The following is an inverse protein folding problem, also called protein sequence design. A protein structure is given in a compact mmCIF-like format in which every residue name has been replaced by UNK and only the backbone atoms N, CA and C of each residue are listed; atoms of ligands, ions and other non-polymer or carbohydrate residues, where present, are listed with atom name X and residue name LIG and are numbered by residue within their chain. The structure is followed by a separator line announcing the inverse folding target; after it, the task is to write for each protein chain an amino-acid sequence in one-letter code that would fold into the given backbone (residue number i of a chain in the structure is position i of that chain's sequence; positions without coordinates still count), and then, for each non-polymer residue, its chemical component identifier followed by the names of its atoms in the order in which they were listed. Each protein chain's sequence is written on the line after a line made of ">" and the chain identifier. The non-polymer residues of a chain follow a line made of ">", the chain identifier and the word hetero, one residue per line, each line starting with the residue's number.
data_IF_275995008325
#
_entry.id   IF_275995008325
#
_cell.length_a   1.000
_cell.length_b   1.000
_cell.length_c   1.000
_cell.angle_alpha   90.00
_cell.angle_beta   90.00
_cell.angle_gamma   90.00
#
_symmetry.space_group_name_H-M   'P 1'
#
loop_
_entity.id
_entity.type
_entity.pdbx_description
1 polymer ?
#
# COMPACT_ATOMS: atom_id res chain seq x y z
N UNK A 1 66.09 -57.73 -42.58
CA UNK A 1 66.32 -56.68 -41.52
C UNK A 1 64.48 -56.74 -41.01
N UNK A 2 64.38 -57.32 -39.94
CA UNK A 2 62.87 -57.45 -38.76
C UNK A 2 63.08 -56.04 -37.97
N UNK A 3 62.31 -55.17 -38.53
CA UNK A 3 62.35 -53.93 -37.40
C UNK A 3 60.46 -54.03 -36.99
N UNK A 4 60.45 -55.21 -35.83
CA UNK A 4 59.20 -55.75 -35.30
C UNK A 4 58.51 -54.16 -34.58
N UNK A 5 57.55 -53.06 -34.84
CA UNK A 5 57.13 -52.42 -33.68
C UNK A 5 56.37 -53.10 -32.59
N UNK A 6 56.10 -53.24 -31.61
CA UNK A 6 55.58 -53.27 -30.36
C UNK A 6 54.06 -52.45 -30.20
N UNK A 7 53.20 -52.93 -30.16
CA UNK A 7 51.56 -51.97 -30.17
C UNK A 7 51.33 -52.46 -28.51
N UNK A 8 51.92 -50.96 -27.56
CA UNK A 8 51.57 -50.95 -26.73
C UNK A 8 49.79 -50.82 -26.29
N UNK A 9 49.12 -51.84 -26.14
CA UNK A 9 47.87 -51.96 -25.98
C UNK A 9 47.24 -51.35 -24.39
N UNK A 10 47.25 -50.00 -24.12
CA UNK A 10 46.50 -49.25 -23.51
C UNK A 10 44.89 -49.32 -22.74
N UNK A 11 44.81 -51.00 -21.80
CA UNK A 11 43.82 -50.65 -21.05
C UNK A 11 43.30 -49.77 -20.47
N UNK A 12 42.33 -49.59 -21.04
CA UNK A 12 41.15 -48.59 -20.51
C UNK A 12 40.71 -48.75 -18.90
N UNK A 13 41.42 -48.74 -17.96
CA UNK A 13 40.82 -49.21 -16.52
C UNK A 13 39.68 -48.59 -16.57
N UNK A 14 38.19 -48.59 -16.65
CA UNK A 14 37.35 -48.67 -16.24
C UNK A 14 36.89 -48.86 -14.82
N UNK A 15 37.20 -47.67 -13.91
CA UNK A 15 36.86 -47.89 -12.26
C UNK A 15 35.53 -48.22 -12.07
N UNK A 16 35.15 -49.24 -12.81
CA UNK A 16 33.96 -49.63 -11.85
C UNK A 16 33.48 -49.56 -10.49
N UNK A 17 33.34 -48.18 -9.98
CA UNK A 17 32.87 -47.88 -8.73
C UNK A 17 31.77 -48.96 -8.53
N UNK A 18 31.97 -49.90 -7.41
CA UNK A 18 30.61 -50.93 -7.14
C UNK A 18 30.31 -49.84 -5.90
N UNK A 19 29.39 -49.78 -6.28
CA UNK A 19 28.44 -48.49 -4.97
C UNK A 19 27.91 -49.83 -3.88
N UNK A 20 28.52 -50.17 -3.31
CA UNK A 20 27.91 -51.24 -2.22
C UNK A 20 26.70 -51.16 -1.67
N UNK A 21 26.41 -52.07 -1.24
CA UNK A 21 24.93 -51.75 -0.55
C UNK A 21 24.79 -50.49 0.45
N UNK A 22 25.73 -49.98 1.17
CA UNK A 22 25.72 -48.73 2.08
C UNK A 22 25.67 -47.22 1.43
N UNK A 23 25.93 -47.78 -0.08
CA UNK A 23 25.98 -46.32 -0.55
C UNK A 23 25.06 -45.84 -1.39
N UNK A 24 23.98 -47.13 -0.84
CA UNK A 24 22.67 -46.89 -1.61
C UNK A 24 21.63 -46.16 -0.71
N UNK A 25 22.09 -46.75 0.36
CA UNK A 25 21.48 -46.52 2.06
C UNK A 25 21.69 -45.08 2.02
N UNK A 26 22.90 -44.18 1.81
CA UNK A 26 23.49 -43.23 2.11
C UNK A 26 22.72 -42.03 0.98
N UNK A 27 22.04 -42.65 0.07
CA UNK A 27 21.75 -41.83 -1.14
C UNK A 27 20.56 -41.63 -0.73
N UNK A 28 19.78 -42.62 -0.06
CA UNK A 28 18.12 -42.53 -0.11
C UNK A 28 18.29 -41.53 0.92
N UNK A 29 19.05 -41.59 2.28
CA UNK A 29 18.48 -40.74 3.21
C UNK A 29 18.62 -39.17 3.41
N UNK A 30 19.74 -39.26 2.27
CA UNK A 30 20.21 -38.04 1.28
C UNK A 30 18.99 -37.26 0.66
N UNK A 31 18.49 -38.13 0.18
CA UNK A 31 17.03 -38.02 -0.86
C UNK A 31 15.86 -37.72 0.31
N UNK A 32 15.57 -38.06 0.80
CA UNK A 32 14.75 -37.79 1.93
C UNK A 32 14.59 -36.57 2.73
N UNK A 33 16.24 -36.47 3.46
CA UNK A 33 16.24 -35.10 4.26
C UNK A 33 16.43 -33.96 2.76
N UNK A 34 16.46 -33.86 1.71
CA UNK A 34 15.90 -33.05 0.47
C UNK A 34 15.02 -33.07 0.81
N UNK A 35 14.09 -33.88 0.27
CA UNK A 35 12.41 -33.90 0.21
C UNK A 35 11.73 -32.86 1.58
N UNK A 36 12.32 -33.22 2.70
CA UNK A 36 11.96 -33.06 3.89
C UNK A 36 11.76 -31.45 3.80
N UNK A 37 13.33 -30.93 3.28
CA UNK A 37 13.95 -29.27 3.31
C UNK A 37 12.68 -28.86 2.53
N UNK A 38 12.81 -29.08 1.23
CA UNK A 38 11.70 -28.66 0.31
C UNK A 38 10.52 -28.60 0.97
N UNK A 39 9.76 -29.45 1.47
CA UNK A 39 8.36 -29.90 2.01
C UNK A 39 8.40 -28.96 2.93
N UNK A 40 9.21 -28.86 4.07
CA UNK A 40 9.18 -27.82 5.28
C UNK A 40 8.95 -25.92 4.87
N UNK A 41 9.97 -26.13 3.59
CA UNK A 41 9.92 -24.26 2.82
C UNK A 41 8.60 -24.21 2.13
N UNK A 42 8.27 -25.20 1.39
CA UNK A 42 7.08 -24.92 0.33
C UNK A 42 5.88 -24.64 1.46
N UNK A 43 5.94 -25.77 2.46
CA UNK A 43 5.03 -24.86 3.32
C UNK A 43 5.05 -23.76 4.32
N UNK A 44 5.95 -23.15 4.51
CA UNK A 44 6.70 -21.73 5.22
C UNK A 44 6.02 -20.97 4.13
N UNK A 45 6.22 -21.04 2.87
CA UNK A 45 6.16 -20.23 2.35
C UNK A 45 4.54 -19.75 1.79
N UNK A 46 3.78 -21.01 1.68
CA UNK A 46 2.54 -21.10 1.49
C UNK A 46 1.69 -20.33 2.26
N UNK A 47 2.57 -20.53 3.30
CA UNK A 47 1.36 -20.22 5.37
C UNK A 47 1.90 -18.71 5.17
N UNK A 48 2.53 -18.30 4.63
CA UNK A 48 3.54 -16.69 4.48
C UNK A 48 2.45 -16.15 3.89
N UNK A 49 2.06 -16.84 2.38
CA UNK A 49 1.39 -16.38 1.10
C UNK A 49 0.33 -15.99 1.56
N UNK A 50 -0.92 -16.82 2.86
CA UNK A 50 -2.16 -16.91 2.99
C UNK A 50 -2.31 -15.55 3.92
N UNK A 51 -1.17 -15.64 5.27
CA UNK A 51 -1.59 -14.88 5.71
C UNK A 51 -0.89 -13.15 5.18
N UNK A 52 -0.26 -12.78 4.55
CA UNK A 52 -0.48 -11.87 3.59
C UNK A 52 -1.45 -11.49 3.07
N UNK A 53 -2.38 -12.25 2.10
CA UNK A 53 -3.69 -12.09 1.25
C UNK A 53 -4.31 -11.85 1.97
N UNK A 54 -4.68 -12.58 3.10
CA UNK A 54 -6.08 -11.82 4.27
C UNK A 54 -5.22 -10.34 4.76
N UNK A 55 -4.23 -10.12 5.38
CA UNK A 55 -4.05 -8.59 5.39
C UNK A 55 -3.94 -7.83 4.41
N UNK A 56 -4.25 -8.48 3.33
CA UNK A 56 -4.29 -7.20 1.90
C UNK A 56 -5.50 -7.47 1.71
N UNK A 57 -6.19 -8.50 1.82
CA UNK A 57 -7.90 -8.53 1.86
C UNK A 57 -8.53 -7.21 2.80
N UNK A 58 -8.43 -7.47 4.23
CA UNK A 58 -8.57 -6.57 5.42
C UNK A 58 -8.57 -5.08 4.83
N UNK A 59 -6.91 -5.23 4.62
CA UNK A 59 -6.44 -3.34 4.22
C UNK A 59 -7.70 -2.79 3.16
N UNK A 60 -7.75 -3.64 2.14
CA UNK A 60 -8.56 -3.12 0.81
C UNK A 60 -10.00 -3.25 1.06
N UNK A 61 -10.61 -4.04 1.80
CA UNK A 61 -11.52 -4.26 2.34
C UNK A 61 -12.17 -2.70 3.43
N UNK A 62 -10.88 -2.66 4.39
CA UNK A 62 -11.30 -1.07 5.05
C UNK A 62 -10.90 -0.22 4.18
N UNK A 63 -10.13 0.29 3.18
CA UNK A 63 -10.19 1.38 2.31
C UNK A 63 -11.80 1.31 1.51
N UNK A 64 -11.94 0.82 1.08
CA UNK A 64 -13.23 0.71 0.12
C UNK A 64 -14.34 1.48 1.05
N UNK A 65 -14.13 1.05 2.14
CA UNK A 65 -15.40 1.19 3.21
C UNK A 65 -14.98 2.63 3.92
N UNK A 66 -14.15 3.29 3.85
CA UNK A 66 -13.36 5.00 4.10
C UNK A 66 -13.80 5.41 3.19
N UNK A 67 -13.59 4.93 1.85
CA UNK A 67 -13.37 5.75 0.48
C UNK A 67 -15.28 5.98 0.20
N UNK A 68 -15.91 5.04 0.75
CA UNK A 68 -17.43 5.14 0.21
C UNK A 68 -18.65 5.73 1.35
N UNK A 69 -17.59 6.32 2.46
CA UNK A 69 -18.19 7.11 3.30
C UNK A 69 -17.53 8.41 2.71
N UNK A 70 -16.44 8.31 2.49
CA UNK A 70 -15.88 9.54 1.95
C UNK A 70 -16.38 10.41 0.68
N UNK A 71 -16.67 9.67 -0.49
CA UNK A 71 -17.70 9.54 -1.34
C UNK A 71 -19.26 10.34 -1.07
N UNK A 72 -19.90 9.57 0.16
CA UNK A 72 -21.03 9.91 0.49
C UNK A 72 -20.77 11.48 1.46
N UNK A 73 -20.23 12.18 2.40
CA UNK A 73 -19.97 12.92 2.88
C UNK A 73 -19.69 13.83 1.53
N UNK A 74 -18.66 13.89 0.10
CA UNK A 74 -19.09 14.27 -0.62
C UNK A 74 -20.13 15.18 -1.68
N UNK A 75 -21.36 13.93 -1.36
CA UNK A 75 -22.21 13.99 -1.99
C UNK A 75 -23.44 14.94 -1.07
N UNK A 76 -23.33 14.54 0.26
CA UNK A 76 -23.72 15.80 1.36
C UNK A 76 -23.40 16.97 1.10
N UNK A 77 -22.23 17.61 0.80
CA UNK A 77 -21.54 18.56 0.55
C UNK A 77 -21.89 19.14 -0.72
N UNK A 78 -22.19 18.79 -1.46
CA UNK A 78 -22.78 18.86 -3.07
C UNK A 78 -24.63 19.43 -3.03
N UNK A 79 -24.82 18.18 -2.09
CA UNK A 79 -26.43 18.65 -1.90
C UNK A 79 -26.55 20.12 -1.90
N UNK A 80 -26.21 20.40 -0.32
CA UNK A 80 -25.91 21.76 0.36
C UNK A 80 -25.60 22.52 -0.77
N UNK A 81 -24.72 22.36 -1.38
CA UNK A 81 -24.35 23.68 -2.77
C UNK A 81 -25.29 23.60 -3.56
N UNK A 82 -26.36 23.09 -3.95
CA UNK A 82 -27.27 22.83 -5.23
C UNK A 82 -28.27 23.36 -4.25
N UNK A 83 -28.71 23.12 -3.30
CA UNK A 83 -29.81 23.61 -2.07
C UNK A 83 -29.78 25.38 -2.18
N UNK A 84 -28.76 25.40 -2.01
CA UNK A 84 -28.41 27.07 -1.86
C UNK A 84 -28.27 27.61 -3.11
N UNK A 85 -27.63 27.08 -4.09
CA UNK A 85 -28.41 27.33 -5.50
C UNK A 85 -29.45 27.98 -5.94
N UNK A 86 -30.70 27.00 -6.11
CA UNK A 86 -31.57 26.78 -6.43
C UNK A 86 -33.03 27.48 -5.09
N UNK A 87 -32.25 28.41 -4.14
CA UNK A 87 -33.13 29.35 -3.18
C UNK A 87 -32.31 30.99 -3.79
N UNK A 88 -31.17 30.69 -3.85
CA UNK A 88 -30.76 32.23 -4.60
C UNK A 88 -31.18 32.26 -6.04
N UNK A 89 -31.98 33.40 -6.25
CA UNK A 89 -32.88 34.32 -7.31
C UNK A 89 -31.58 34.32 -8.31
N UNK A 90 -31.82 34.58 -9.75
CA UNK A 90 -30.77 34.41 -10.98
C UNK A 90 -30.31 35.54 -11.14
N UNK A 91 -29.83 35.98 -10.00
CA UNK A 91 -28.83 37.26 -10.26
C UNK A 91 -28.06 37.35 -9.11
N UNK A 92 -27.84 36.36 -8.18
CA UNK A 92 -26.70 35.93 -7.09
C UNK A 92 -25.59 36.33 -7.42
N UNK A 93 -24.74 37.45 -7.17
CA UNK A 93 -23.26 37.85 -7.42
C UNK A 93 -22.46 36.81 -6.55
N UNK A 94 -21.76 36.08 -7.55
CA UNK A 94 -20.22 35.32 -7.22
C UNK A 94 -20.12 34.93 -5.34
N UNK A 95 -19.81 36.46 -5.19
CA UNK A 95 -19.93 36.82 -3.42
C UNK A 95 -20.43 36.25 -2.95
N UNK A 96 -21.62 36.77 -2.34
CA UNK A 96 -22.59 36.45 -2.31
C UNK A 96 -22.94 34.54 -2.22
N UNK A 97 -23.07 33.56 -2.80
CA UNK A 97 -23.01 32.09 -3.11
C UNK A 97 -21.83 31.82 -2.47
N UNK A 98 -20.44 31.97 -2.77
CA UNK A 98 -19.61 31.99 -1.92
C UNK A 98 -19.75 31.84 -0.14
N UNK A 99 -20.40 33.22 0.29
CA UNK A 99 -20.70 33.27 1.52
C UNK A 99 -21.31 32.64 1.75
N UNK A 100 -22.36 32.45 1.25
CA UNK A 100 -23.66 31.93 2.30
C UNK A 100 -23.15 30.05 1.90
N UNK A 101 -22.53 29.80 1.01
CA UNK A 101 -22.15 28.30 0.77
C UNK A 101 -21.21 28.04 1.78
N UNK A 102 -20.28 29.11 2.29
CA UNK A 102 -19.09 28.49 2.92
C UNK A 102 -19.71 28.56 4.73
N UNK A 103 -20.82 29.43 4.98
CA UNK A 103 -21.36 29.44 6.40
C UNK A 103 -22.16 27.73 6.27
N UNK A 104 -23.05 27.55 5.42
CA UNK A 104 -23.97 26.45 5.56
C UNK A 104 -22.75 25.23 5.19
N UNK A 105 -21.87 24.88 4.71
CA UNK A 105 -21.11 24.00 4.73
C UNK A 105 -20.15 23.53 5.72
N UNK A 106 -19.91 25.14 6.40
CA UNK A 106 -19.13 25.04 7.88
C UNK A 106 -20.03 24.32 9.01
N UNK A 107 -21.29 23.99 8.87
CA UNK A 107 -22.07 23.06 9.54
C UNK A 107 -22.08 21.58 9.49
N UNK A 108 -21.81 21.42 8.41
CA UNK A 108 -21.32 20.10 7.91
C UNK A 108 -20.68 19.39 9.14
N UNK A 109 -21.00 18.10 9.29
CA UNK A 109 -20.25 17.25 10.69
C UNK A 109 -19.24 16.91 9.46
N UNK A 110 -17.56 17.53 10.58
CA UNK A 110 -16.14 16.69 9.82
C UNK A 110 -15.57 17.66 9.09
N UNK A 111 -16.25 19.09 8.53
CA UNK A 111 -15.94 19.64 7.66
C UNK A 111 -15.03 20.47 8.74
N UNK A 112 -13.38 20.80 8.81
CA UNK A 112 -12.56 20.73 9.57
C UNK A 112 -11.92 22.67 9.45
N UNK A 113 -11.60 22.83 8.22
CA UNK A 113 -11.13 23.70 7.67
C UNK A 113 -11.66 24.12 6.36
N UNK A 114 -12.02 26.11 6.19
CA UNK A 114 -12.38 26.49 5.53
C UNK A 114 -11.84 27.84 4.80
N UNK A 115 -11.12 27.84 3.46
CA UNK A 115 -10.31 28.90 3.12
C UNK A 115 -11.07 30.12 2.27
N UNK A 116 -11.57 30.61 2.51
CA UNK A 116 -12.05 31.82 1.27
C UNK A 116 -10.97 32.28 0.44
N UNK A 117 -11.02 32.47 -0.66
CA UNK A 117 -10.60 33.23 -1.35
C UNK A 117 -12.12 34.11 -2.20
N UNK A 118 -11.47 35.25 -3.13
CA UNK A 118 -12.20 36.38 -3.41
C UNK A 118 -13.41 35.53 -4.81
N UNK A 119 -12.87 34.21 -5.55
CA UNK A 119 -13.64 33.64 -6.80
C UNK A 119 -14.13 31.88 -6.55
N UNK A 120 -13.26 31.36 -5.09
CA UNK A 120 -13.50 30.36 -4.92
C UNK A 120 -13.49 30.13 -2.85
N UNK A 121 -13.82 29.12 -2.85
CA UNK A 121 -12.89 28.80 -1.20
C UNK A 121 -12.71 26.97 -1.31
N UNK A 122 -11.78 26.67 -0.42
CA UNK A 122 -11.47 25.33 -0.74
C UNK A 122 -11.94 25.44 1.09
N UNK A 123 -11.93 24.07 1.28
CA UNK A 123 -12.33 23.04 2.30
C UNK A 123 -11.53 21.92 2.28
N UNK A 124 -11.44 21.72 3.77
CA UNK A 124 -10.65 20.41 3.99
C UNK A 124 -12.04 19.48 5.03
N UNK A 125 -11.92 18.39 4.54
CA UNK A 125 -12.98 17.41 5.72
C UNK A 125 -11.78 16.39 6.00
N UNK A 126 -12.00 15.13 6.80
CA UNK A 126 -11.72 14.38 7.22
C UNK A 126 -12.52 12.59 7.22
N UNK A 127 -12.08 11.81 6.77
CA UNK A 127 -13.03 10.40 7.56
C UNK A 127 -12.14 9.67 7.84
N UNK A 128 -12.80 9.19 9.46
CA UNK A 128 -11.81 8.09 10.08
C UNK A 128 -12.23 6.67 9.82
N UNK A 129 -10.93 6.02 9.36
CA UNK A 129 -11.43 4.58 9.29
C UNK A 129 -11.16 3.14 10.93
N UNK A 130 -11.69 2.61 10.59
CA UNK A 130 -11.81 1.68 12.06
C UNK A 130 -10.19 0.71 12.54
N UNK A 131 -9.37 1.58 11.64
CA UNK A 131 -7.96 0.87 11.60
C UNK A 131 -7.15 1.59 11.48
N UNK A 132 -6.65 2.87 12.18
CA UNK A 132 -5.76 3.70 12.26
C UNK A 132 -5.26 4.18 10.69
N UNK A 133 -6.59 4.69 9.83
CA UNK A 133 -6.37 5.44 8.56
C UNK A 133 -7.63 6.36 8.37
N UNK A 134 -7.08 7.00 8.01
CA UNK A 134 -8.24 8.42 7.62
C UNK A 134 -8.16 8.57 6.15
N UNK A 135 -8.85 8.90 5.48
CA UNK A 135 -9.08 9.58 4.12
C UNK A 135 -9.60 11.49 4.41
N UNK A 136 -7.87 11.71 3.90
CA UNK A 136 -7.78 13.38 3.96
C UNK A 136 -8.53 13.80 2.42
N UNK A 137 -9.65 14.82 2.25
CA UNK A 137 -9.91 15.68 1.49
C UNK A 137 -10.16 16.83 1.11
N UNK A 138 -9.19 17.45 0.22
CA UNK A 138 -8.98 18.68 0.49
C UNK A 138 -10.13 19.04 -1.33
N UNK A 139 -11.19 19.84 -1.13
CA UNK A 139 -11.86 20.41 -2.38
C UNK A 139 -12.02 21.68 -2.38
N UNK A 140 -11.74 22.16 -3.65
CA UNK A 140 -11.95 23.58 -4.15
C UNK A 140 -13.16 24.05 -4.75
N UNK A 141 -14.57 24.59 -4.40
CA UNK A 141 -15.65 25.03 -4.66
C UNK A 141 -15.53 26.21 -5.44
N UNK A 142 -16.07 26.46 -6.80
CA UNK A 142 -16.13 27.15 -7.49
C UNK A 142 -17.85 27.75 -7.98
N UNK A 143 -17.88 28.60 -8.45
CA UNK A 143 -19.22 28.85 -9.40
C UNK A 143 -18.62 29.38 -10.90
N UNK A 144 -19.37 28.67 -11.48
CA UNK A 144 -19.33 28.87 -13.23
C UNK A 144 -20.76 29.56 -13.25
N UNK A 145 -20.40 31.09 -13.58
CA UNK A 145 -21.56 32.20 -13.65
C UNK A 145 -22.25 31.88 -15.38
N UNK A 146 -21.82 31.42 -16.12
CA UNK A 146 -22.49 31.15 -17.75
C UNK A 146 -23.22 30.01 -17.60
N UNK A 147 -22.96 28.65 -16.52
CA UNK A 147 -24.37 28.18 -16.40
C UNK A 147 -24.85 28.44 -14.95
N UNK A 148 -24.40 29.43 -14.29
CA UNK A 148 -25.28 29.72 -12.96
C UNK A 148 -25.25 28.53 -11.79
N UNK A 149 -24.13 27.19 -11.94
CA UNK A 149 -24.48 26.34 -11.16
C UNK A 149 -22.74 25.85 -10.53
N UNK A 150 -22.64 25.60 -9.23
CA UNK A 150 -21.36 25.25 -8.17
C UNK A 150 -20.88 24.15 -8.68
N UNK A 151 -19.93 24.19 -8.96
CA UNK A 151 -18.78 22.84 -9.37
C UNK A 151 -17.77 22.69 -8.00
N UNK A 152 -17.19 21.31 -7.95
CA UNK A 152 -15.78 21.71 -6.82
C UNK A 152 -14.56 20.52 -7.88
N UNK A 153 -13.27 20.89 -7.99
CA UNK A 153 -12.75 20.32 -7.90
C UNK A 153 -12.00 19.37 -6.55
N UNK A 154 -11.16 18.20 -6.90
CA UNK A 154 -10.86 17.61 -5.73
C UNK A 154 -9.25 17.73 -5.78
N UNK A 155 -9.00 18.65 -5.21
CA UNK A 155 -7.45 19.17 -5.05
C UNK A 155 -6.39 17.91 -4.27
N UNK A 156 -7.10 17.48 -3.06
CA UNK A 156 -6.34 16.46 -2.52
C UNK A 156 -7.30 15.08 -2.58
N UNK A 157 -6.96 13.95 -2.56
CA UNK A 157 -7.83 13.16 -2.12
C UNK A 157 -7.04 11.61 -1.63
N UNK A 158 -6.42 11.68 -0.33
CA UNK A 158 -5.12 11.28 0.23
C UNK A 158 -5.04 9.90 1.58
N UNK A 159 -5.42 8.74 1.58
CA UNK A 159 -5.32 7.98 2.61
C UNK A 159 -3.76 8.37 3.13
N UNK A 160 -4.45 8.51 4.88
CA UNK A 160 -3.15 8.60 5.71
C UNK A 160 -3.35 8.03 6.63
N UNK A 161 -2.20 7.57 7.57
CA UNK A 161 -2.17 6.79 8.64
C UNK A 161 -2.98 7.80 9.88
N UNK A 162 -3.57 7.11 10.72
CA UNK A 162 -4.19 8.40 11.83
C UNK A 162 -2.88 8.68 13.07
N UNK A 163 -1.94 7.97 13.33
CA UNK A 163 -0.41 7.80 14.18
C UNK A 163 0.62 7.29 12.97
N UNK A 164 1.25 8.46 12.60
CA UNK A 164 2.38 8.38 12.34
C UNK A 164 2.93 7.16 12.92
N UNK A 165 3.99 5.76 12.00
CA UNK A 165 4.63 4.82 13.12
C UNK A 165 5.80 5.41 13.90
N UNK A 166 5.60 5.54 15.15
CA UNK A 166 6.62 5.39 15.99
C UNK A 166 7.84 4.64 15.64
N UNK A 167 8.81 4.87 14.94
CA UNK A 167 9.89 4.02 14.70
C UNK A 167 10.72 4.40 15.94
N UNK A 168 10.82 3.16 16.95
CA UNK A 168 11.40 3.44 18.29
C UNK A 168 12.83 3.34 17.69
N UNK A 169 13.69 4.45 17.46
CA UNK A 169 14.99 4.04 17.18
C UNK A 169 15.50 3.43 18.59
N UNK A 170 15.76 1.62 17.45
CA UNK A 170 16.38 0.98 18.31
C UNK A 170 17.83 1.43 17.68
N UNK A 171 18.27 1.82 19.47
CA UNK A 171 19.58 2.18 19.97
C UNK A 171 20.77 0.84 19.06
N UNK A 172 20.93 0.92 17.95
CA UNK A 172 21.92 -0.11 17.75
C UNK A 172 22.99 -0.06 17.95
N UNK A 173 23.26 -0.03 19.21
CA UNK A 173 24.93 -0.14 19.88
C UNK A 173 26.01 -0.37 18.77
N UNK A 174 26.48 0.56 18.31
CA UNK A 174 27.60 0.53 17.12
C UNK A 174 28.73 -0.06 18.13
N UNK A 175 28.78 -1.48 17.14
CA UNK A 175 30.32 -2.35 17.77
C UNK A 175 31.15 -1.54 17.71
N UNK A 176 31.73 -0.68 19.01
CA UNK A 176 32.81 -0.28 19.30
C UNK A 176 33.49 -1.28 19.20
N UNK A 177 34.91 -1.54 17.93
CA UNK A 177 35.71 -1.81 17.61
C UNK A 177 37.12 -2.01 19.07
N UNK A 178 37.48 -3.08 19.04
CA UNK A 178 38.30 -3.25 20.00
C UNK A 178 39.00 -2.21 20.31
N UNK A 179 39.33 -1.76 20.99
CA UNK A 179 40.57 -0.60 21.67
C UNK A 179 41.67 -1.67 22.04
N UNK A 180 42.52 -1.57 21.06
CA UNK A 180 43.99 -1.60 21.32
C UNK A 180 44.61 -1.35 22.39
N UNK A 181 44.24 -2.04 23.61
CA UNK A 181 45.53 -1.82 24.51
C UNK A 181 46.98 -1.85 24.61
N UNK A 182 47.70 -0.98 24.53
CA UNK A 182 48.90 -1.08 24.14
C UNK A 182 49.35 -0.55 25.85
#
# INVERSE_FOLDING_TARGET
>A
MKVGGSMENRSSKSSNVSIGMGGSLILTIFVVLCLTVFSVLSFTTAYSDLKLAHKTEKFTSDYYKIHGLAEEKLAEIYEVLMSINKKSSVNTLQEDFISKASEAVSKIYGVSEIKLNSESFTLYYEVLGDKNQKICVTLEILFDEDKNIPYFDIVTWNLEPIELPVYEEENYDLWEGFENEN
#
